data_IF_476787882082
#
_entry.id   IF_476787882082
#
_cell.length_a   1.000
_cell.length_b   1.000
_cell.length_c   1.000
_cell.angle_alpha   90.00
_cell.angle_beta   90.00
_cell.angle_gamma   90.00
#
_symmetry.space_group_name_H-M   'P 1'
#
loop_
_entity.id
_entity.type
_entity.pdbx_description
1 polymer ?
#
# COMPACT_ATOMS: atom_id res chain seq x y z
N UNK A 1 25.80 6.77 3.03
CA UNK A 1 24.05 5.98 3.79
C UNK A 1 23.32 5.38 2.91
N UNK A 2 22.77 4.57 3.30
CA UNK A 2 22.04 3.67 2.57
C UNK A 2 20.42 4.54 2.35
N UNK A 3 19.97 3.98 0.98
CA UNK A 3 18.99 4.96 0.17
C UNK A 3 17.36 3.97 1.21
N UNK A 4 16.66 5.21 1.86
CA UNK A 4 15.59 4.79 2.15
C UNK A 4 14.63 4.18 1.76
N UNK A 5 13.69 2.88 2.13
CA UNK A 5 12.53 2.35 2.11
C UNK A 5 11.27 3.41 1.86
N UNK A 6 10.41 3.72 1.02
CA UNK A 6 9.52 4.55 1.23
C UNK A 6 8.26 3.44 1.61
N UNK A 7 7.69 3.98 2.78
CA UNK A 7 6.64 2.86 3.34
C UNK A 7 5.08 3.97 3.33
N UNK A 8 4.80 3.41 2.60
CA UNK A 8 3.22 3.96 2.40
C UNK A 8 2.21 3.80 3.14
N UNK A 9 1.25 4.39 3.61
CA UNK A 9 0.27 3.49 4.63
C UNK A 9 1.03 3.63 6.09
N UNK A 10 2.23 4.58 6.79
CA UNK A 10 2.80 3.98 7.70
C UNK A 10 2.87 4.50 9.07
N UNK A 11 1.27 4.73 9.25
CA UNK A 11 1.03 5.46 10.71
C UNK A 11 0.23 4.28 11.50
N UNK A 12 -0.60 3.08 10.23
CA UNK A 12 -1.28 2.23 11.22
C UNK A 12 -1.10 0.94 10.72
N UNK A 13 -1.47 -0.01 11.11
CA UNK A 13 -1.79 -1.22 10.74
C UNK A 13 -0.51 -2.08 10.17
N UNK A 14 -0.29 -2.87 9.14
CA UNK A 14 0.91 -3.42 8.63
C UNK A 14 1.92 -2.62 8.18
N UNK A 15 1.31 -1.12 7.60
CA UNK A 15 2.71 -0.16 7.60
C UNK A 15 3.43 0.25 8.63
N UNK A 16 3.05 0.51 9.95
CA UNK A 16 3.31 0.68 11.24
C UNK A 16 4.54 -0.37 11.30
N UNK A 17 3.91 -1.66 11.34
CA UNK A 17 4.71 -2.73 11.82
C UNK A 17 5.92 -3.08 10.94
N UNK A 18 5.59 -2.51 9.46
CA UNK A 18 6.66 -2.52 8.50
C UNK A 18 7.56 -1.48 8.89
N UNK A 19 7.50 -0.43 9.19
CA UNK A 19 8.13 1.07 9.60
C UNK A 19 9.33 0.08 10.65
N UNK A 20 8.23 -0.25 11.87
CA UNK A 20 8.98 -0.84 13.28
C UNK A 20 10.40 -2.29 12.70
N UNK A 21 9.95 -2.96 12.00
CA UNK A 21 10.77 -3.98 11.47
C UNK A 21 11.74 -3.93 10.55
N UNK A 22 11.95 -2.82 9.86
CA UNK A 22 12.52 -1.94 9.11
C UNK A 22 13.31 -1.04 9.95
N UNK A 23 13.11 -0.69 10.62
CA UNK A 23 13.82 0.24 11.76
C UNK A 23 14.59 -0.74 12.81
N UNK A 24 14.25 -1.66 13.09
CA UNK A 24 14.68 -2.97 13.57
C UNK A 24 15.91 -3.54 13.32
N UNK A 25 15.81 -3.56 11.92
CA UNK A 25 17.07 -4.59 11.44
C UNK A 25 18.07 -3.29 10.35
N UNK A 26 17.82 -2.25 11.20
CA UNK A 26 18.78 -0.66 10.98
C UNK A 26 18.68 -0.14 9.30
N UNK A 27 17.43 -0.47 8.73
CA UNK A 27 17.21 0.24 7.54
C UNK A 27 16.65 1.57 7.45
N UNK A 28 16.83 2.65 6.65
CA UNK A 28 16.42 3.87 6.86
C UNK A 28 15.33 3.74 6.23
N UNK A 29 14.05 4.47 6.52
CA UNK A 29 12.78 4.32 6.15
C UNK A 29 12.37 5.86 5.46
N UNK A 30 11.30 6.47 4.72
CA UNK A 30 10.68 7.67 4.47
C UNK A 30 9.40 7.03 4.68
N UNK A 31 8.82 7.26 5.71
CA UNK A 31 7.43 6.90 6.41
C UNK A 31 6.41 8.25 5.90
N UNK A 32 5.91 7.66 4.99
CA UNK A 32 4.69 8.48 4.04
C UNK A 32 3.29 7.96 4.84
N UNK A 33 2.55 8.99 5.18
CA UNK A 33 1.40 8.91 5.46
C UNK A 33 0.37 10.45 5.86
N UNK A 34 -0.84 10.43 5.61
CA UNK A 34 -1.50 11.94 5.85
C UNK A 34 -1.08 12.66 7.10
N UNK A 35 -0.92 11.05 7.78
CA UNK A 35 -0.56 11.66 9.50
C UNK A 35 0.62 11.59 10.12
N UNK A 36 1.96 11.77 9.01
CA UNK A 36 2.99 11.07 9.53
C UNK A 36 3.64 11.69 10.21
N UNK A 37 3.05 13.28 10.36
CA UNK A 37 3.69 14.21 11.19
C UNK A 37 3.82 13.80 12.86
N UNK A 38 2.92 12.68 13.29
CA UNK A 38 2.80 12.06 14.35
C UNK A 38 3.59 11.42 15.11
N UNK A 39 4.79 10.72 13.85
CA UNK A 39 5.51 9.92 14.02
C UNK A 39 7.32 10.93 14.02
N UNK A 40 7.53 10.21 15.39
CA UNK A 40 8.80 10.83 15.92
C UNK A 40 10.33 10.64 14.83
N UNK A 41 10.70 11.86 14.53
CA UNK A 41 11.48 11.63 13.55
C UNK A 41 13.22 11.26 14.16
N UNK A 42 13.69 9.91 13.63
CA UNK A 42 15.06 9.90 13.84
C UNK A 42 16.14 9.56 12.87
N UNK A 43 16.93 9.09 13.61
CA UNK A 43 18.24 8.81 12.36
C UNK A 43 17.91 7.69 11.43
N UNK A 44 17.02 7.06 11.32
CA UNK A 44 16.24 5.62 10.70
C UNK A 44 15.02 6.29 10.44
N UNK A 45 14.46 7.19 10.83
CA UNK A 45 12.97 7.07 10.09
C UNK A 45 12.81 8.82 10.15
N UNK A 46 12.20 9.24 8.32
CA UNK A 46 11.90 10.16 8.06
C UNK A 46 10.20 10.19 7.64
N UNK A 47 9.70 11.07 8.68
CA UNK A 47 8.40 11.16 8.76
C UNK A 47 7.92 11.82 7.32
N UNK A 48 6.79 11.89 6.69
CA UNK A 48 6.77 12.37 5.09
C UNK A 48 5.32 12.71 4.96
N UNK A 49 4.40 13.63 5.67
CA UNK A 49 2.85 14.05 5.23
C UNK A 49 3.11 14.50 3.52
N UNK A 50 1.78 13.63 3.38
CA UNK A 50 1.04 13.65 2.06
C UNK A 50 -0.02 12.82 2.08
N UNK A 51 -0.64 13.16 1.15
CA UNK A 51 -1.21 12.07 0.18
C UNK A 51 -1.34 11.36 -0.92
N UNK A 52 -1.31 9.87 -0.80
CA UNK A 52 -0.90 9.15 -1.95
C UNK A 52 -1.99 9.41 -3.18
N UNK A 53 -2.43 10.51 -3.36
CA UNK A 53 -3.36 10.61 -4.58
C UNK A 53 -2.40 11.97 -5.18
N UNK A 54 -2.50 12.61 -4.34
CA UNK A 54 -1.46 13.56 -5.43
C UNK A 54 0.20 13.48 -5.87
N UNK A 55 -0.05 13.31 -7.43
CA UNK A 55 1.34 13.36 -7.97
C UNK A 55 2.47 13.86 -7.48
N UNK A 56 2.22 15.13 -7.20
CA UNK A 56 3.43 16.19 -6.55
C UNK A 56 3.92 15.08 -5.05
N UNK A 57 3.15 14.89 -4.31
CA UNK A 57 3.64 14.20 -2.72
C UNK A 57 4.40 12.78 -2.88
N UNK A 58 3.72 12.38 -4.07
CA UNK A 58 3.97 10.61 -4.29
C UNK A 58 5.63 10.88 -4.76
N UNK A 59 5.49 11.98 -5.82
CA UNK A 59 6.83 12.10 -6.64
C UNK A 59 8.22 12.71 -5.51
N UNK A 60 7.78 13.47 -4.87
CA UNK A 60 8.91 13.93 -3.88
C UNK A 60 9.18 13.38 -2.87
N UNK A 61 8.07 12.48 -2.55
CA UNK A 61 8.91 11.17 -1.51
C UNK A 61 9.16 10.08 -1.91
N UNK A 62 9.28 9.93 -3.43
CA UNK A 62 10.06 8.46 -4.40
C UNK A 62 11.76 8.99 -4.08
N UNK A 63 11.59 10.50 -4.21
CA UNK A 63 13.30 11.15 -4.60
C UNK A 63 14.20 10.12 -3.37
N UNK A 64 15.29 9.56 -4.33
CA UNK A 64 16.27 8.14 -3.82
C UNK A 64 15.91 7.34 -2.87
N UNK A 65 14.38 6.99 -2.66
CA UNK A 65 14.13 5.78 -2.68
C UNK A 65 14.91 4.79 -3.12
N UNK A 66 15.10 3.48 -2.67
CA UNK A 66 15.10 2.22 -3.11
C UNK A 66 14.17 1.57 -3.41
N UNK A 67 12.97 1.23 -3.02
CA UNK A 67 12.23 0.39 -2.71
C UNK A 67 11.06 1.37 -2.06
N UNK A 68 9.57 0.31 -2.29
CA UNK A 68 8.12 0.94 -1.97
C UNK A 68 7.95 -0.42 -1.18
N UNK A 69 7.39 -0.04 -0.44
CA UNK A 69 6.19 -0.96 0.40
C UNK A 69 4.73 -0.01 0.09
N UNK A 70 3.79 -0.65 -0.70
CA UNK A 70 2.33 -0.35 -0.35
C UNK A 70 1.27 -0.43 0.37
N UNK A 71 1.39 -0.47 1.72
CA UNK A 71 0.57 -0.87 2.90
C UNK A 71 -0.38 0.48 3.21
N UNK A 72 -1.31 0.57 2.39
CA UNK A 72 -2.42 1.56 2.74
C UNK A 72 -3.62 0.93 2.43
N UNK A 73 -4.25 1.24 3.67
CA UNK A 73 -5.10 0.21 4.27
C UNK A 73 -6.40 1.86 4.51
N UNK A 74 -8.05 1.05 4.36
CA UNK A 74 -9.27 1.69 4.59
C UNK A 74 -9.60 1.64 6.25
N UNK A 75 -9.82 2.92 6.86
CA UNK A 75 -10.90 2.70 8.17
C UNK A 75 -12.14 1.75 7.56
N UNK A 76 -13.00 0.80 7.81
CA UNK A 76 -13.74 0.17 7.90
C UNK A 76 -15.05 1.58 8.05
N UNK A 77 -15.91 1.23 7.22
CA UNK A 77 -16.88 2.19 7.62
C UNK A 77 -18.15 2.01 6.73
N UNK A 78 -19.55 1.76 7.60
CA UNK A 78 -20.67 1.70 6.72
C UNK A 78 -21.00 1.84 5.79
N UNK A 79 -20.72 3.14 5.74
CA UNK A 79 -20.66 3.81 3.99
C UNK A 79 -19.69 2.92 3.43
N UNK A 80 -18.89 2.32 3.35
CA UNK A 80 -17.89 1.75 2.34
C UNK A 80 -19.40 0.44 1.65
N UNK A 81 -20.06 0.14 1.68
CA UNK A 81 -21.48 -0.67 1.82
C UNK A 81 -22.14 0.01 0.70
N UNK A 82 -21.94 0.94 0.53
CA UNK A 82 -22.38 2.09 -1.15
C UNK A 82 -21.63 2.53 -1.75
N UNK A 83 -20.53 3.48 -1.04
CA UNK A 83 -19.54 4.01 -2.13
C UNK A 83 -18.79 3.35 -2.37
N UNK A 84 -18.43 3.90 -3.85
CA UNK A 84 -16.80 3.12 -4.53
C UNK A 84 -15.85 3.04 -3.89
N UNK A 85 -15.22 2.33 -3.66
CA UNK A 85 -13.88 2.75 -3.57
C UNK A 85 -12.61 2.70 -4.54
N UNK A 86 -12.03 3.86 -4.60
CA UNK A 86 -11.11 3.90 -5.53
C UNK A 86 -9.30 4.47 -5.00
N UNK A 87 -9.60 4.63 -3.91
CA UNK A 87 -8.25 4.96 -3.11
C UNK A 87 -7.52 3.97 -3.35
N UNK A 88 -7.45 2.36 -3.27
CA UNK A 88 -6.37 1.49 -4.00
C UNK A 88 -5.72 1.96 -5.45
N UNK A 89 -7.08 2.29 -6.30
CA UNK A 89 -6.43 2.14 -7.98
C UNK A 89 -5.64 3.44 -8.39
N UNK A 90 -6.87 4.62 -7.62
CA UNK A 90 -6.21 5.53 -7.91
C UNK A 90 -4.82 5.65 -7.65
N UNK A 91 -4.39 5.88 -6.06
CA UNK A 91 -3.27 6.04 -5.61
C UNK A 91 -1.71 5.00 -6.33
N UNK A 92 -2.52 4.00 -6.62
CA UNK A 92 -1.82 3.25 -7.44
C UNK A 92 -1.08 3.17 -8.52
N UNK A 93 -2.34 3.76 -8.82
CA UNK A 93 -1.76 4.78 -10.68
C UNK A 93 -0.77 5.40 -10.64
N UNK A 94 -0.98 6.55 -9.80
CA UNK A 94 -0.15 7.71 -9.50
C UNK A 94 1.27 7.46 -9.31
N UNK A 95 1.47 6.21 -8.16
CA UNK A 95 2.77 5.77 -8.08
C UNK A 95 3.42 5.33 -9.17
N UNK A 96 2.60 4.35 -9.61
CA UNK A 96 2.84 3.80 -10.64
C UNK A 96 3.70 4.59 -12.21
N UNK A 97 2.68 5.96 -12.23
CA UNK A 97 3.46 6.87 -12.82
C UNK A 97 4.46 7.46 -12.35
N UNK A 98 4.45 7.81 -11.07
CA UNK A 98 5.87 8.49 -10.72
C UNK A 98 7.20 7.30 -10.86
N UNK A 99 7.13 6.45 -10.62
CA UNK A 99 7.87 5.18 -10.68
C UNK A 99 8.52 4.97 -12.09
N UNK A 100 7.71 5.56 -12.94
CA UNK A 100 8.12 5.92 -14.25
C UNK A 100 9.04 6.46 -14.75
N UNK A 101 9.58 7.48 -14.06
CA UNK A 101 10.30 8.79 -14.11
C UNK A 101 11.45 9.09 -13.27
N UNK A 102 11.13 8.21 -12.10
CA UNK A 102 12.70 8.23 -10.60
C UNK A 102 12.93 6.84 -11.58
N UNK A 103 14.24 6.04 -10.73
CA UNK A 103 14.58 5.21 -10.56
C UNK A 103 14.20 4.30 -9.72
N UNK A 104 13.24 4.42 -9.23
CA UNK A 104 12.98 3.26 -7.91
C UNK A 104 12.01 2.00 -8.92
N UNK A 105 12.51 0.83 -8.75
CA UNK A 105 12.25 0.19 -9.51
C UNK A 105 11.64 -1.15 -9.12
N UNK A 106 11.31 -1.39 -7.52
CA UNK A 106 11.26 -2.36 -6.62
C UNK A 106 9.64 -1.90 -6.04
N UNK A 107 8.81 -2.95 -5.87
CA UNK A 107 7.37 -2.59 -5.21
C UNK A 107 7.01 -3.48 -4.58
N UNK A 108 6.51 -3.29 -2.64
CA UNK A 108 5.76 -5.13 -2.47
C UNK A 108 4.51 -3.77 -2.09
N UNK A 109 3.57 -4.60 -2.55
CA UNK A 109 2.27 -3.97 -2.09
C UNK A 109 1.29 -5.30 -1.64
N UNK A 110 1.05 -4.85 -0.88
CA UNK A 110 -0.03 -5.24 0.37
C UNK A 110 -1.73 -4.94 -0.03
N UNK A 111 -1.92 -6.49 -0.44
CA UNK A 111 -3.62 -6.21 -0.72
C UNK A 111 -4.28 -6.52 0.29
N UNK A 112 -5.00 -8.23 -0.34
CA UNK A 112 -5.89 -8.92 0.26
C UNK A 112 -6.06 -10.17 -0.28
N UNK A 113 -6.47 -11.33 0.60
CA UNK A 113 -6.50 -12.47 0.41
C UNK A 113 -8.72 -12.61 0.19
N UNK A 114 -8.26 -12.85 -1.67
CA UNK A 114 -9.89 -13.41 -2.36
C UNK A 114 -9.95 -11.90 -3.39
N UNK A 115 -8.74 -10.96 -3.42
CA UNK A 115 -8.14 -9.99 -4.67
C UNK A 115 -7.83 -10.66 -5.63
N UNK A 116 -7.71 -10.71 -7.14
CA UNK A 116 -7.05 -10.75 -8.10
C UNK A 116 -7.31 -12.39 -8.21
N UNK A 117 -6.14 -13.21 -8.35
CA UNK A 117 -6.03 -14.33 -8.76
C UNK A 117 -6.68 -15.28 -7.17
N UNK A 118 -6.29 -14.37 -6.11
CA UNK A 118 -6.75 -15.52 -4.78
C UNK A 118 -8.03 -15.64 -4.96
N UNK A 119 -9.30 -15.04 -5.60
CA UNK A 119 -10.54 -15.25 -5.74
C UNK A 119 -10.66 -16.92 -5.67
N UNK A 120 -9.98 -17.45 -6.99
CA UNK A 120 -10.45 -18.77 -6.87
C UNK A 120 -10.02 -19.71 -6.06
N UNK A 121 -9.24 -19.22 -5.30
CA UNK A 121 -9.04 -20.36 -3.86
C UNK A 121 -10.13 -20.09 -2.96
N UNK A 122 -11.16 -19.50 -2.86
CA UNK A 122 -12.00 -19.74 -1.60
C UNK A 122 -13.21 -20.53 -2.51
N UNK A 123 -13.53 -20.74 -0.98
CA UNK A 123 -15.18 -21.73 -1.25
C UNK A 123 -16.29 -20.92 -1.87
N UNK A 124 -17.41 -21.68 -2.39
CA UNK A 124 -18.63 -21.07 -2.65
C UNK A 124 -19.16 -20.03 -1.54
N UNK A 125 -19.11 -20.47 -0.34
CA UNK A 125 -20.19 -19.92 0.86
C UNK A 125 -19.25 -18.90 1.25
N UNK A 126 -17.55 -18.77 1.05
CA UNK A 126 -16.96 -17.69 1.71
C UNK A 126 -16.64 -16.82 0.13
N UNK A 127 -16.82 -16.88 -1.13
CA UNK A 127 -17.05 -16.18 -2.31
C UNK A 127 -18.63 -15.35 -2.16
N UNK A 128 -19.64 -15.78 -1.50
CA UNK A 128 -20.92 -15.07 -1.50
C UNK A 128 -21.31 -14.40 -0.29
N UNK A 129 -20.48 -14.81 0.98
CA UNK A 129 -20.29 -14.05 2.21
C UNK A 129 -19.51 -12.63 2.15
N UNK A 130 -18.62 -12.89 1.42
CA UNK A 130 -17.17 -11.81 0.96
C UNK A 130 -17.52 -11.09 -0.65
N UNK A 131 -18.45 -11.32 -1.13
CA UNK A 131 -19.02 -10.80 -1.86
C UNK A 131 -20.30 -9.60 -1.64
N UNK A 132 -21.13 -10.12 -0.86
CA UNK A 132 -22.11 -9.26 -0.38
C UNK A 132 -21.40 -8.28 1.00
N UNK A 133 -20.06 -8.26 1.84
CA UNK A 133 -19.90 -7.60 2.48
C UNK A 133 -18.77 -6.73 1.95
N UNK A 134 -17.93 -6.95 1.39
CA UNK A 134 -16.81 -6.36 0.44
C UNK A 134 -16.33 -6.46 -0.53
N UNK A 135 -17.73 -6.62 -1.39
CA UNK A 135 -17.35 -6.46 -3.04
C UNK A 135 -17.17 -4.98 -3.21
N UNK A 136 -17.01 -4.25 -2.83
CA UNK A 136 -16.73 -2.68 -3.53
C UNK A 136 -15.47 -2.60 -3.24
N UNK A 137 -15.03 -2.53 -1.66
CA UNK A 137 -13.52 -2.46 -1.70
C UNK A 137 -12.63 -3.45 -2.46
N UNK A 138 -12.69 -4.70 -2.26
CA UNK A 138 -11.92 -5.66 -3.07
C UNK A 138 -12.14 -5.38 -4.67
N UNK A 139 -13.17 -5.04 -5.21
CA UNK A 139 -13.45 -4.22 -6.64
C UNK A 139 -12.11 -3.51 -7.33
N UNK A 140 -11.68 -2.42 -5.96
CA UNK A 140 -11.02 -1.72 -6.09
C UNK A 140 -9.46 -2.88 -6.12
N UNK A 141 -9.37 -3.04 -5.17
CA UNK A 141 -7.88 -4.02 -4.56
C UNK A 141 -7.89 -5.12 -6.40
N UNK A 142 -8.93 -4.99 -7.05
CA UNK A 142 -8.60 -6.28 -8.10
C UNK A 142 -7.91 -5.28 -9.41
N UNK A 143 -8.50 -3.98 -9.48
CA UNK A 143 -8.19 -2.78 -10.03
C UNK A 143 -6.30 -2.75 -9.57
N UNK A 144 -6.26 -2.50 -8.72
CA UNK A 144 -4.76 -2.28 -7.93
C UNK A 144 -3.88 -3.47 -8.93
N UNK A 145 -4.15 -4.31 -8.48
CA UNK A 145 -3.29 -5.85 -8.81
C UNK A 145 -3.21 -5.91 -10.21
N UNK A 146 -4.05 -5.66 -10.89
CA UNK A 146 -4.16 -5.59 -12.64
C UNK A 146 -3.36 -4.57 -12.68
N UNK A 147 -3.62 -2.93 -12.05
CA UNK A 147 -2.08 -1.83 -12.68
C UNK A 147 -0.92 -2.57 -12.54
N UNK A 148 -0.65 -3.15 -11.30
CA UNK A 148 0.84 -3.63 -10.73
C UNK A 148 1.50 -4.65 -11.93
N UNK A 149 0.58 -5.43 -11.82
CA UNK A 149 0.90 -6.90 -12.93
C UNK A 149 1.10 -6.05 -14.01
N UNK A 150 0.62 -5.31 -14.85
CA UNK A 150 0.76 -4.84 -16.18
C UNK A 150 1.49 -3.60 -15.96
N UNK A 151 2.29 -3.62 -14.88
CA UNK A 151 3.48 -2.76 -15.33
C UNK A 151 4.95 -3.36 -15.49
N UNK A 152 5.84 -2.59 -15.90
CA UNK A 152 7.36 -3.35 -16.18
C UNK A 152 8.34 -3.52 -14.64
N UNK A 153 7.64 -2.91 -13.86
CA UNK A 153 8.01 -2.78 -11.90
C UNK A 153 8.78 -4.63 -11.94
N UNK A 154 10.16 -4.31 -10.74
CA UNK A 154 10.09 -5.15 -10.09
C UNK A 154 9.21 -5.33 -9.01
N UNK A 155 8.39 -6.40 -9.09
CA UNK A 155 6.84 -6.04 -8.44
C UNK A 155 6.36 -7.61 -7.87
N UNK A 156 6.18 -7.60 -5.85
CA UNK A 156 5.98 -8.38 -5.16
C UNK A 156 3.78 -8.01 -4.99
N UNK A 157 3.13 -9.18 -4.97
CA UNK A 157 1.54 -8.36 -4.53
C UNK A 157 1.51 -9.30 -2.82
N UNK A 158 1.19 -8.98 -1.88
CA UNK A 158 1.38 -10.17 -0.56
C UNK A 158 0.01 -9.88 0.03
N UNK A 159 -0.53 -10.68 0.02
CA UNK A 159 -2.50 -11.36 0.21
C UNK A 159 -2.40 -11.37 1.65
N UNK A 160 -2.11 -11.17 2.51
CA UNK A 160 -2.71 -11.94 3.84
C UNK A 160 -3.80 -12.18 3.87
N UNK A 161 -4.17 -13.05 4.73
CA UNK A 161 -5.48 -13.80 4.37
C UNK A 161 -5.75 -13.02 5.75
N UNK A 162 -6.36 -13.84 7.33
CA UNK A 162 -6.77 -13.43 8.55
C UNK A 162 -5.46 -12.81 9.20
N UNK A 163 -5.62 -11.38 9.54
CA UNK A 163 -3.83 -10.49 10.77
C UNK A 163 -4.87 -11.12 12.17
N UNK A 164 -4.49 -12.08 13.05
CA UNK A 164 -4.47 -12.44 13.92
C UNK A 164 -3.60 -11.34 14.58
N UNK A 165 -4.09 -11.04 15.96
CA UNK A 165 -3.16 -10.53 16.95
C UNK A 165 -2.38 -11.62 18.06
#
# INVERSE_FOLDING_TARGET
MSLPLLIMGATSGIGALAVEEAVGRGLPVRAFARGADSLEKSDLIEPFAGDARSAEDVSAALVGARAVIYALGIKERLAMLWEEETLFSESTRVLLDAMKTDRTRRIVAVTGFGAGRSRGAMSSIERLGHRAILGKPYADKDRQEALIAESDLDWTIVRPVILTR
#
